data_IF_655377696033
#
_entry.id   IF_655377696033
#
_cell.length_a   1.000
_cell.length_b   1.000
_cell.length_c   1.000
_cell.angle_alpha   90.00
_cell.angle_beta   90.00
_cell.angle_gamma   90.00
#
_symmetry.space_group_name_H-M   'P 1'
#
loop_
_entity.id
_entity.type
_entity.pdbx_description
1 polymer ?
#
# COMPACT_ATOMS: atom_id res chain seq x y z
N UNK A 1 15.59 3.47 -22.05
CA UNK A 1 14.73 4.34 -22.00
C UNK A 1 13.99 5.11 -20.51
N UNK A 2 13.78 5.82 -19.95
CA UNK A 2 13.32 6.49 -19.14
C UNK A 2 11.94 7.01 -19.25
N UNK A 3 10.78 6.78 -20.38
CA UNK A 3 9.92 7.23 -21.36
C UNK A 3 8.46 7.16 -20.77
N UNK A 4 8.40 5.66 -19.92
CA UNK A 4 7.40 5.07 -20.26
C UNK A 4 7.13 4.64 -18.52
N UNK A 5 7.70 5.49 -17.44
CA UNK A 5 7.64 5.40 -15.87
C UNK A 5 6.30 6.25 -16.03
N UNK A 6 5.68 5.84 -14.73
CA UNK A 6 4.23 6.08 -14.16
C UNK A 6 4.77 6.65 -12.36
N UNK A 7 4.33 7.94 -12.45
CA UNK A 7 4.43 8.04 -11.23
C UNK A 7 3.38 8.23 -9.89
N UNK A 8 3.62 7.60 -8.90
CA UNK A 8 2.91 7.15 -7.82
C UNK A 8 2.82 8.21 -6.69
N UNK A 9 2.45 8.55 -6.04
CA UNK A 9 2.38 9.21 -4.29
C UNK A 9 1.74 8.28 -3.42
N UNK A 10 2.60 7.57 -2.45
CA UNK A 10 1.99 7.07 -1.14
C UNK A 10 2.26 8.16 -0.36
N UNK A 11 0.67 8.16 0.76
CA UNK A 11 1.18 9.09 1.85
C UNK A 11 0.92 7.73 2.87
N UNK A 12 1.91 8.29 3.54
CA UNK A 12 2.11 7.20 4.63
C UNK A 12 1.82 7.24 6.14
N UNK A 13 1.54 6.68 6.80
CA UNK A 13 0.50 6.66 8.42
C UNK A 13 0.77 7.64 9.20
N UNK A 14 2.30 7.70 8.40
CA UNK A 14 2.82 9.53 9.70
C UNK A 14 1.90 10.75 9.00
N UNK A 15 1.58 10.69 7.71
CA UNK A 15 1.34 11.63 7.08
C UNK A 15 2.44 11.96 5.47
N UNK A 16 3.46 11.92 5.66
CA UNK A 16 4.44 11.77 4.96
C UNK A 16 4.12 11.92 3.52
N UNK A 17 4.19 12.49 2.56
CA UNK A 17 3.76 12.01 0.97
C UNK A 17 5.08 11.47 0.42
N UNK A 18 5.02 9.96 0.16
CA UNK A 18 6.88 9.38 -0.70
C UNK A 18 6.26 9.53 -1.95
N UNK A 19 7.10 9.64 -2.62
CA UNK A 19 6.90 9.66 -4.31
C UNK A 19 8.05 8.46 -4.89
N UNK A 20 7.45 7.59 -5.09
CA UNK A 20 8.01 6.51 -6.55
C UNK A 20 7.70 6.61 -7.82
N UNK A 21 8.55 6.08 -8.60
CA UNK A 21 8.28 5.90 -10.31
C UNK A 21 8.44 4.09 -10.39
N UNK A 22 7.24 3.63 -11.12
CA UNK A 22 7.39 2.06 -11.77
C UNK A 22 6.99 2.46 -13.10
N UNK A 23 7.17 0.85 -13.66
CA UNK A 23 6.76 0.81 -14.79
C UNK A 23 5.59 0.38 -15.07
N UNK A 24 4.77 0.40 -16.07
CA UNK A 24 3.25 -0.18 -16.28
C UNK A 24 3.72 -2.02 -16.28
N UNK A 25 2.70 -2.64 -15.53
CA UNK A 25 2.54 -3.65 -14.85
C UNK A 25 3.06 -4.13 -13.75
N UNK A 26 3.82 -3.36 -13.10
CA UNK A 26 4.81 -3.27 -11.57
C UNK A 26 3.46 -3.33 -10.84
N UNK A 27 3.38 -4.18 -10.13
CA UNK A 27 2.28 -4.18 -8.48
C UNK A 27 2.83 -2.77 -7.68
N UNK A 28 1.97 -1.73 -7.01
CA UNK A 28 1.99 -0.73 -5.87
C UNK A 28 2.97 -1.45 -5.16
N UNK A 29 3.48 -3.24 -4.72
CA UNK A 29 4.15 -3.65 -3.89
C UNK A 29 5.68 -3.75 -4.12
N UNK A 30 6.08 -4.19 -5.64
CA UNK A 30 7.50 -3.96 -6.55
C UNK A 30 7.43 -2.40 -6.51
N UNK A 31 6.49 -1.32 -6.70
CA UNK A 31 6.94 0.35 -6.25
C UNK A 31 7.62 0.34 -5.33
N UNK A 32 6.87 0.18 -4.15
CA UNK A 32 7.26 0.09 -2.84
C UNK A 32 9.05 -0.20 -2.48
N UNK A 33 9.03 -1.40 -2.90
CA UNK A 33 10.24 -2.04 -2.60
C UNK A 33 11.19 -1.88 -3.41
N UNK A 34 11.05 -1.40 -4.94
CA UNK A 34 12.34 -1.09 -5.93
C UNK A 34 12.75 0.12 -5.48
N UNK A 35 11.90 1.33 -5.13
CA UNK A 35 12.08 2.50 -4.88
C UNK A 35 12.67 2.58 -3.25
N UNK A 36 12.79 1.25 -2.98
CA UNK A 36 12.87 1.56 -1.23
C UNK A 36 11.93 2.78 -0.45
N UNK A 37 10.86 2.39 -0.68
CA UNK A 37 10.16 3.72 0.20
C UNK A 37 9.58 3.35 1.37
N UNK A 38 10.26 4.07 2.95
CA UNK A 38 10.09 3.60 4.39
C UNK A 38 8.75 3.87 4.37
N UNK A 39 8.07 2.66 4.38
CA UNK A 39 6.47 2.23 4.73
C UNK A 39 7.03 0.70 5.73
N UNK A 40 6.86 0.97 6.99
CA UNK A 40 7.42 -0.04 7.62
C UNK A 40 5.99 -0.95 7.53
N UNK A 41 6.57 -2.35 7.30
CA UNK A 41 6.02 -3.74 7.59
C UNK A 41 4.99 -3.51 6.09
N UNK A 42 5.29 -2.89 4.97
CA UNK A 42 4.22 -2.84 3.95
C UNK A 42 5.13 -4.16 3.05
N UNK A 43 3.54 -5.44 3.14
CA UNK A 43 3.88 -6.29 2.26
C UNK A 43 4.56 -7.52 2.51
N UNK A 44 4.35 -7.84 4.20
CA UNK A 44 5.09 -8.89 4.62
C UNK A 44 5.41 -10.28 4.07
N UNK A 45 4.22 -10.59 3.15
CA UNK A 45 4.18 -11.65 2.59
C UNK A 45 4.56 -12.11 1.08
N UNK A 46 5.36 -10.44 0.45
CA UNK A 46 5.61 -10.63 -0.46
C UNK A 46 5.11 -10.46 -2.17
N UNK A 47 3.61 -10.51 -2.01
CA UNK A 47 2.69 -10.54 -2.76
C UNK A 47 2.03 -12.00 -2.84
N UNK A 48 2.05 -12.83 -2.06
CA UNK A 48 1.18 -14.31 -2.17
C UNK A 48 0.07 -14.19 -1.62
N UNK A 49 -0.62 -12.99 -1.35
CA UNK A 49 -1.80 -13.28 -0.86
C UNK A 49 -2.15 -13.72 0.29
N UNK A 50 -1.06 -13.49 1.28
CA UNK A 50 -1.31 -14.42 2.45
C UNK A 50 -1.27 -13.22 3.60
N UNK A 51 -1.73 -12.04 3.66
CA UNK A 51 -1.69 -11.26 4.76
C UNK A 51 -2.26 -9.81 3.90
N UNK A 52 -2.89 -8.87 4.89
CA UNK A 52 -3.18 -7.65 4.49
C UNK A 52 -2.39 -6.56 4.79
N UNK A 53 -1.13 -6.61 4.71
CA UNK A 53 -0.07 -5.50 5.15
C UNK A 53 0.34 -4.55 3.42
N UNK A 54 -0.10 -5.01 3.02
CA UNK A 54 -0.13 -4.33 1.79
C UNK A 54 -1.54 -3.48 1.12
N UNK A 55 -2.06 -3.28 2.46
CA UNK A 55 -3.64 -2.25 2.19
C UNK A 55 -3.32 -1.30 1.71
N UNK A 56 -3.92 -0.52 0.93
CA UNK A 56 -4.01 0.79 0.79
C UNK A 56 -5.46 1.41 0.03
N UNK A 57 -5.77 2.57 0.35
CA UNK A 57 -6.36 3.42 0.08
C UNK A 57 -6.09 4.26 -1.00
N UNK A 58 -7.25 3.79 -2.31
CA UNK A 58 -7.17 4.49 -3.27
C UNK A 58 -8.44 5.98 -3.41
N UNK A 59 -8.07 6.87 -4.40
CA UNK A 59 -9.44 7.53 -4.82
C UNK A 59 -9.91 7.06 -5.23
N UNK A 60 -11.06 7.95 -5.29
CA UNK A 60 -12.51 7.32 -6.31
C UNK A 60 -12.52 7.12 -7.30
N UNK A 61 -11.75 7.94 -8.28
CA UNK A 61 -11.81 8.24 -9.79
C UNK A 61 -10.83 6.95 -10.17
N UNK A 62 -9.91 6.61 -9.26
CA UNK A 62 -9.04 5.75 -9.34
C UNK A 62 -9.41 4.13 -9.38
N UNK A 63 -10.06 3.73 -7.99
CA UNK A 63 -11.05 2.68 -7.55
C UNK A 63 -11.80 2.46 -8.61
N UNK A 64 -12.65 3.22 -9.50
CA UNK A 64 -13.38 2.88 -10.45
C UNK A 64 -13.04 2.39 -11.61
N UNK A 65 -11.78 2.32 -11.63
CA UNK A 65 -10.93 1.95 -13.11
C UNK A 65 -10.16 0.88 -12.62
N UNK A 66 -10.15 0.36 -11.67
CA UNK A 66 -9.53 -0.88 -11.13
C UNK A 66 -10.07 -2.37 -11.56
N UNK A 67 -9.46 -3.12 -12.15
CA UNK A 67 -10.16 -4.54 -12.29
C UNK A 67 -11.33 -5.44 -10.65
N UNK A 68 -12.03 -6.06 -11.05
CA UNK A 68 -13.05 -6.39 -10.32
C UNK A 68 -12.02 -7.25 -9.22
N UNK A 69 -12.62 -7.08 -7.35
CA UNK A 69 -11.32 -7.89 -6.95
C UNK A 69 -11.73 -9.20 -6.74
N UNK A 70 -11.36 -9.90 -7.05
CA UNK A 70 -11.06 -11.44 -6.43
C UNK A 70 -11.77 -11.99 -5.00
N UNK A 71 -12.41 -12.78 -4.80
CA UNK A 71 -13.00 -13.56 -3.73
C UNK A 71 -11.70 -13.66 -2.43
N UNK A 72 -10.50 -14.26 -3.24
CA UNK A 72 -9.09 -14.47 -2.41
C UNK A 72 -8.81 -13.01 -2.03
N UNK A 73 -8.31 -12.13 -2.68
CA UNK A 73 -8.67 -10.89 -2.57
C UNK A 73 -9.32 -9.96 -1.11
N UNK A 74 -10.27 -10.59 -1.97
CA UNK A 74 -11.31 -9.94 -0.20
C UNK A 74 -11.77 -10.78 1.19
N UNK A 75 -11.29 -11.70 0.84
CA UNK A 75 -10.91 -12.77 2.43
C UNK A 75 -9.68 -12.32 3.03
N UNK A 76 -8.89 -11.46 2.42
CA UNK A 76 -7.32 -11.32 2.97
C UNK A 76 -7.94 -9.61 3.28
N UNK A 77 -8.63 -9.13 2.47
CA UNK A 77 -8.55 -7.82 2.71
C UNK A 77 -9.77 -7.17 4.10
N UNK A 78 -10.56 -7.94 3.89
CA UNK A 78 -11.51 -8.27 5.39
C UNK A 78 -11.02 -8.56 6.62
N UNK A 79 -9.63 -9.12 6.68
CA UNK A 79 -8.78 -9.22 8.05
C UNK A 79 -7.71 -7.44 7.93
N UNK A 80 -7.96 -6.62 6.94
CA UNK A 80 -7.69 -5.26 6.84
C UNK A 80 -7.75 -4.81 8.29
N UNK A 81 -7.06 -3.87 8.72
CA UNK A 81 -7.12 -2.81 9.87
C UNK A 81 -7.37 -1.33 9.11
N UNK A 82 -8.79 -0.89 9.39
CA UNK A 82 -9.24 0.72 8.46
C UNK A 82 -9.34 0.43 7.08
N UNK A 83 -10.06 -0.74 7.37
CA UNK A 83 -11.28 -0.97 5.58
C UNK A 83 -12.03 0.30 5.31
N UNK A 84 -11.75 0.53 4.00
CA UNK A 84 -12.82 1.37 3.40
C UNK A 84 -13.31 1.24 2.50
N UNK A 85 -13.92 1.81 1.79
CA UNK A 85 -15.07 1.51 0.45
C UNK A 85 -14.07 1.23 -0.85
N UNK A 86 -13.01 2.50 -0.89
CA UNK A 86 -11.69 2.44 -1.74
C UNK A 86 -10.59 1.51 -1.62
N UNK A 87 -10.61 0.51 -0.64
CA UNK A 87 -9.27 0.04 -0.22
C UNK A 87 -9.41 -1.30 -1.21
N UNK A 88 -8.11 -1.74 -1.55
CA UNK A 88 -7.12 -2.92 -2.02
C UNK A 88 -6.19 -3.42 -0.87
N UNK A 89 -5.70 -4.52 -1.95
CA UNK A 89 -4.57 -5.09 -1.46
C UNK A 89 -3.50 -4.65 -2.71
N UNK A 90 -2.57 -3.78 -2.11
CA UNK A 90 -1.77 -3.27 -3.16
C UNK A 90 -0.92 -3.84 -3.65
N UNK A 91 -0.37 -5.33 -3.71
CA UNK A 91 0.64 -6.39 -4.18
C UNK A 91 -0.80 -7.07 -5.86
N UNK A 92 -2.07 -6.74 -5.57
CA UNK A 92 -3.23 -7.27 -6.85
C UNK A 92 -3.07 -6.10 -7.87
N UNK A 93 -2.62 -4.67 -7.34
CA UNK A 93 -2.64 -3.69 -8.51
C UNK A 93 -1.76 -3.13 -8.79
N UNK A 94 -1.72 -3.93 -10.20
CA UNK A 94 -1.00 -3.27 -11.36
C UNK A 94 -0.99 -1.91 -11.97
N UNK A 95 0.35 -0.97 -12.04
CA UNK A 95 0.28 0.64 -12.79
C UNK A 95 -0.02 0.43 -13.95
N UNK A 96 -0.71 1.05 -14.46
CA UNK A 96 -1.91 1.63 -15.67
C UNK A 96 -1.03 2.76 -15.98
N UNK A 97 -1.51 2.97 -17.55
CA UNK A 97 -0.30 4.10 -17.85
C UNK A 97 -1.60 5.67 -17.13
N UNK A 98 -2.46 5.14 -17.04
CA UNK A 98 -3.78 6.02 -16.25
C UNK A 98 -3.82 6.51 -15.32
N UNK A 99 -2.64 5.99 -14.55
CA UNK A 99 -2.44 6.20 -12.80
C UNK A 99 -1.48 7.11 -12.41
N UNK A 100 -0.96 7.46 -13.75
CA UNK A 100 0.38 8.79 -13.49
C UNK A 100 -0.11 9.75 -12.66
N UNK A 101 0.74 10.25 -11.68
CA UNK A 101 0.59 10.81 -10.56
C UNK A 101 -0.65 11.54 -9.81
N UNK A 102 -1.24 9.54 -9.72
CA UNK A 102 -2.45 9.28 -8.70
C UNK A 102 -1.71 9.33 -7.32
N UNK A 103 -2.26 9.11 -6.05
CA UNK A 103 -2.60 9.39 -4.92
C UNK A 103 -2.71 7.94 -4.07
N UNK A 104 -2.23 7.06 -3.21
CA UNK A 104 -2.58 6.15 -2.65
C UNK A 104 -2.25 6.48 -0.89
N UNK A 105 -3.57 6.23 -0.34
CA UNK A 105 -3.14 6.13 1.35
C UNK A 105 -2.31 4.89 2.18
N UNK A 106 -1.70 4.75 2.66
CA UNK A 106 -1.41 3.93 3.80
C UNK A 106 -2.20 3.86 4.76
N UNK A 107 -3.17 3.01 4.93
CA UNK A 107 -3.82 3.21 6.80
C UNK A 107 -3.42 3.00 7.75
N UNK A 108 -3.54 3.95 8.31
CA UNK A 108 -3.07 3.68 10.21
C UNK A 108 -3.31 2.47 10.46
N UNK A 109 -1.60 1.53 11.21
CA UNK A 109 -1.82 0.57 11.72
C UNK A 109 -2.90 0.52 13.27
N UNK A 110 -3.38 -0.32 13.70
CA UNK A 110 -3.88 -0.98 15.20
C UNK A 110 -2.36 -0.30 15.49
N UNK A 111 -1.68 0.42 16.67
CA UNK A 111 -0.32 0.61 17.39
C UNK A 111 -0.85 -0.54 18.63
N UNK A 112 -0.01 -1.25 18.53
CA UNK A 112 -0.15 -2.46 19.55
C UNK A 112 0.24 -1.80 20.59
N UNK A 113 -0.73 -2.16 21.96
CA UNK A 113 -0.52 -1.60 22.96
C UNK A 113 0.27 -1.97 23.71
N UNK A 114 1.39 -3.24 23.28
CA UNK A 114 2.73 -3.56 23.72
C UNK A 114 3.89 -2.69 24.00
N UNK A 115 3.75 -1.65 22.98
CA UNK A 115 4.49 -0.35 22.97
C UNK A 115 4.32 0.50 23.88
N UNK A 116 3.95 0.50 25.07
CA UNK A 116 3.99 1.10 25.81
C UNK A 116 4.66 0.70 27.85
N UNK A 117 5.65 -0.22 27.47
CA UNK A 117 6.54 -1.08 28.57
C UNK A 117 7.77 -1.02 28.20
N UNK A 118 8.51 0.13 28.28
CA UNK A 118 10.16 -0.29 29.17
C UNK A 118 11.50 0.45 29.00
N UNK A 119 10.78 1.90 28.86
CA UNK A 119 11.52 3.52 29.21
C UNK A 119 11.55 3.48 30.84
N UNK A 120 12.08 2.86 31.61
CA UNK A 120 12.48 2.24 33.14
C UNK A 120 13.02 1.85 33.49
N UNK A 121 14.44 1.75 33.25
CA UNK A 121 16.08 0.95 33.69
C UNK A 121 17.09 1.73 33.79
N UNK A 122 17.24 2.93 33.61
CA UNK A 122 18.44 3.83 33.74
C UNK A 122 18.50 4.47 34.99
N UNK A 123 18.52 3.88 36.07
CA UNK A 123 19.15 4.16 37.88
C UNK A 123 20.09 4.07 38.85
#
# INVERSE_FOLDING_TARGET
SSEDKITVHFINRDGDKLTAKGKPGDSLLDVVVENNLDIDGFGACEGTLACSTCHLIFEDHIFEKLDAITDEEMDMLDLAYGLTETSRLGCQICLKKSMNDMTVRVPEAVADARQSVDMSKNS
#
